data_IF_413387691972
#
_entry.id   IF_413387691972
#
_cell.length_a   1.000
_cell.length_b   1.000
_cell.length_c   1.000
_cell.angle_alpha   90.00
_cell.angle_beta   90.00
_cell.angle_gamma   90.00
#
_symmetry.space_group_name_H-M   'P 1'
#
loop_
_entity.id
_entity.type
_entity.pdbx_description
1 polymer ?
#
# COMPACT_ATOMS: atom_id res chain seq x y z
N UNK A 1 -15.20 9.31 4.34
CA UNK A 1 -13.83 8.63 3.38
C UNK A 1 -14.27 7.40 2.97
N UNK A 2 -14.09 6.75 4.32
CA UNK A 2 -14.28 5.38 4.32
C UNK A 2 -15.85 4.70 3.64
N UNK A 3 -17.08 5.11 3.36
CA UNK A 3 -17.99 4.55 2.51
C UNK A 3 -18.27 5.05 1.52
N UNK A 4 -17.33 6.18 0.79
CA UNK A 4 -16.97 6.61 -0.22
C UNK A 4 -15.93 5.70 -0.73
N UNK A 5 -14.86 5.61 -0.13
CA UNK A 5 -13.57 4.55 -1.00
C UNK A 5 -14.53 3.07 -1.38
N UNK A 6 -15.23 2.54 -0.40
CA UNK A 6 -15.70 1.43 -0.58
C UNK A 6 -16.44 1.35 -1.80
N UNK A 7 -17.63 2.59 -2.21
CA UNK A 7 -18.43 2.88 -3.08
C UNK A 7 -17.56 2.78 -4.60
N UNK A 8 -16.31 3.67 -4.76
CA UNK A 8 -15.32 4.01 -6.02
C UNK A 8 -14.22 3.34 -5.95
N UNK A 9 -13.75 2.76 -4.75
CA UNK A 9 -12.51 1.68 -6.05
C UNK A 9 -12.83 0.76 -6.18
N UNK A 10 -14.36 -0.02 -6.58
CA UNK A 10 -14.00 -1.25 -6.99
C UNK A 10 -14.18 -0.83 -8.69
N UNK A 11 -14.93 0.48 -9.27
CA UNK A 11 -14.72 1.61 -10.00
C UNK A 11 -13.66 1.67 -10.85
N UNK A 12 -12.77 1.41 -10.17
CA UNK A 12 -10.99 2.37 -10.51
C UNK A 12 -10.64 0.50 -11.01
N UNK A 13 -10.72 -0.19 -10.38
CA UNK A 13 -9.91 -1.77 -10.16
C UNK A 13 -10.82 -2.81 -11.43
N UNK A 14 -12.20 -2.69 -11.72
CA UNK A 14 -13.35 -3.15 -13.08
C UNK A 14 -12.35 -2.69 -14.70
N UNK A 15 -11.58 -1.77 -14.53
CA UNK A 15 -11.09 -0.87 -15.59
C UNK A 15 -10.13 -2.10 -16.00
N UNK A 16 -9.40 -2.69 -15.08
CA UNK A 16 -8.50 -3.61 -14.94
C UNK A 16 -7.84 -4.77 -15.54
N UNK A 17 -9.51 -5.17 -14.45
CA UNK A 17 -9.87 -6.58 -15.32
C UNK A 17 -11.11 -7.10 -14.09
N UNK A 18 -11.67 -7.89 -14.36
CA UNK A 18 -12.92 -8.31 -13.73
C UNK A 18 -12.27 -9.38 -12.53
N UNK A 19 -12.63 -9.26 -10.99
CA UNK A 19 -12.12 -9.26 -9.94
C UNK A 19 -12.83 -9.61 -8.67
N UNK A 20 -12.78 -10.21 -7.39
CA UNK A 20 -13.61 -10.26 -6.25
C UNK A 20 -12.94 -9.07 -5.03
N UNK A 21 -14.02 -8.47 -4.09
CA UNK A 21 -12.94 -7.45 -3.59
C UNK A 21 -13.72 -8.20 -2.46
N UNK A 22 -12.51 -8.17 -0.91
CA UNK A 22 -13.57 -8.67 0.32
C UNK A 22 -12.66 -8.00 1.22
N UNK A 23 -13.65 -6.82 1.70
CA UNK A 23 -13.20 -5.36 2.30
C UNK A 23 -14.16 -5.82 3.61
N UNK A 24 -13.03 -5.64 4.73
CA UNK A 24 -13.10 -5.86 6.00
C UNK A 24 -12.00 -5.26 6.70
N UNK A 25 -12.99 -4.65 7.88
CA UNK A 25 -11.82 -3.92 8.64
C UNK A 25 -12.41 -3.33 10.14
N UNK A 26 -11.71 -2.44 10.53
CA UNK A 26 -11.92 -1.70 12.14
C UNK A 26 -12.55 -0.33 11.05
N UNK A 27 -13.76 -0.30 11.70
CA UNK A 27 -14.31 0.72 11.16
C UNK A 27 -14.80 1.92 12.53
N UNK A 28 -14.34 1.94 13.42
CA UNK A 28 -13.75 2.42 14.47
C UNK A 28 -12.81 3.80 14.75
N UNK A 29 -12.01 3.27 13.58
CA UNK A 29 -10.24 3.84 13.30
C UNK A 29 -9.74 4.43 12.32
N UNK A 30 -11.22 3.55 11.22
CA UNK A 30 -11.04 3.95 9.69
C UNK A 30 -10.03 3.18 8.96
N UNK A 31 -9.81 1.81 9.59
CA UNK A 31 -8.76 0.53 9.06
C UNK A 31 -9.89 0.00 8.18
N UNK A 32 -8.88 -0.45 6.73
CA UNK A 32 -9.67 -1.38 5.99
C UNK A 32 -8.28 -2.52 5.46
N UNK A 33 -8.79 -3.97 5.89
CA UNK A 33 -8.13 -5.12 5.17
C UNK A 33 -9.10 -4.48 3.37
N UNK A 34 -8.32 -4.22 2.73
CA UNK A 34 -9.07 -4.42 1.27
C UNK A 34 -8.66 -5.46 0.23
N UNK A 35 -9.01 -7.09 0.36
CA UNK A 35 -8.23 -7.46 -0.38
C UNK A 35 -8.96 -8.10 -2.06
N UNK A 36 -8.16 -8.16 -2.99
CA UNK A 36 -8.23 -8.47 -3.92
C UNK A 36 -8.11 -9.92 -4.29
N UNK A 37 -9.14 -10.79 -4.90
CA UNK A 37 -8.85 -12.06 -5.36
C UNK A 37 -9.48 -11.74 -6.82
N UNK A 38 -8.68 -13.52 -7.90
CA UNK A 38 -9.46 -13.44 -9.02
C UNK A 38 -11.04 -13.46 -8.97
N UNK A 39 -11.40 -13.54 -10.44
CA UNK A 39 -12.73 -14.16 -10.45
C UNK A 39 -12.90 -15.78 -9.81
N UNK A 40 -14.25 -15.94 -9.72
CA UNK A 40 -14.77 -17.13 -9.27
C UNK A 40 -14.24 -18.46 -10.57
N UNK A 41 -13.09 -19.27 -9.96
CA UNK A 41 -12.81 -20.26 -10.95
C UNK A 41 -11.57 -19.76 -11.66
N UNK A 42 -10.89 -18.70 -11.50
CA UNK A 42 -9.65 -18.17 -12.20
C UNK A 42 -8.28 -18.66 -11.39
N UNK A 43 -7.04 -18.98 -11.69
CA UNK A 43 -5.79 -19.06 -11.03
C UNK A 43 -5.66 -17.74 -11.07
N UNK A 44 -5.05 -17.46 -9.62
CA UNK A 44 -3.89 -16.39 -9.34
C UNK A 44 -3.04 -15.61 -10.46
N UNK A 45 -1.99 -16.87 -10.80
CA UNK A 45 -0.96 -16.95 -11.97
C UNK A 45 -1.11 -16.26 -12.65
N UNK A 46 -2.85 -16.23 -13.46
CA UNK A 46 -3.05 -15.26 -14.57
C UNK A 46 -3.44 -13.82 -14.45
N UNK A 47 -3.19 -13.61 -13.17
CA UNK A 47 -3.37 -12.00 -13.17
C UNK A 47 -2.17 -11.57 -12.61
N UNK A 48 -1.11 -12.19 -11.97
CA UNK A 48 0.36 -11.97 -11.46
C UNK A 48 1.12 -10.42 -12.20
N UNK A 49 1.24 -10.35 -13.43
CA UNK A 49 1.23 -9.24 -14.52
C UNK A 49 0.31 -7.99 -13.85
N UNK A 50 -0.53 -8.00 -13.16
CA UNK A 50 -1.64 -6.81 -13.19
C UNK A 50 -1.63 -6.64 -11.44
N UNK A 51 -0.30 -7.19 -10.77
CA UNK A 51 -0.68 -7.09 -9.44
C UNK A 51 -0.18 -5.76 -8.66
N UNK A 52 1.16 -5.16 -9.25
CA UNK A 52 1.41 -3.85 -8.81
C UNK A 52 0.32 -3.05 -9.89
N UNK A 53 0.15 -2.96 -10.94
CA UNK A 53 -0.97 -2.29 -11.29
C UNK A 53 -2.25 -2.09 -9.92
N UNK A 54 -2.97 -3.13 -9.80
CA UNK A 54 -4.01 -3.14 -8.88
C UNK A 54 -3.40 -2.59 -7.38
N UNK A 55 -2.29 -2.85 -7.01
CA UNK A 55 -1.96 -2.15 -5.76
C UNK A 55 -1.40 -0.69 -6.22
N UNK A 56 -1.11 -0.43 -6.69
CA UNK A 56 -1.06 1.28 -7.38
C UNK A 56 -2.35 1.79 -7.68
N UNK A 57 -3.26 1.24 -8.02
CA UNK A 57 -4.21 1.86 -8.17
C UNK A 57 -5.18 1.94 -6.79
N UNK A 58 -5.38 1.01 -5.98
CA UNK A 58 -5.57 1.28 -4.55
C UNK A 58 -5.04 2.32 -3.61
N UNK A 59 -3.88 2.14 -3.82
CA UNK A 59 -3.13 3.04 -2.98
C UNK A 59 -2.97 4.40 -3.52
N UNK A 60 -2.92 5.04 -5.24
CA UNK A 60 -3.36 6.19 -5.41
C UNK A 60 -4.57 6.66 -4.62
N UNK A 61 -5.82 5.79 -5.09
CA UNK A 61 -7.10 6.33 -4.34
C UNK A 61 -7.07 6.81 -3.03
N UNK A 62 -6.16 5.45 -2.43
CA UNK A 62 -6.39 6.08 -0.69
C UNK A 62 -5.53 7.36 0.03
N UNK A 63 -4.49 7.46 -1.11
CA UNK A 63 -3.55 8.82 -0.69
C UNK A 63 -4.38 10.05 -1.07
N UNK A 64 -4.84 9.86 -2.47
CA UNK A 64 -5.62 11.15 -2.96
C UNK A 64 -7.22 11.48 -2.20
N UNK A 65 -7.26 10.75 -1.33
CA UNK A 65 -8.43 10.54 -0.10
C UNK A 65 -8.00 11.30 1.00
N UNK A 66 -6.48 11.17 1.35
CA UNK A 66 -6.16 11.43 2.64
C UNK A 66 -5.56 10.43 3.28
N UNK A 67 -5.96 9.38 2.67
CA UNK A 67 -5.65 8.17 3.90
C UNK A 67 -4.14 7.81 3.22
N UNK A 68 -3.64 6.12 4.52
CA UNK A 68 -2.65 6.08 4.48
C UNK A 68 -2.52 4.66 3.95
N UNK A 69 -1.54 4.36 2.74
CA UNK A 69 -0.76 2.74 2.12
C UNK A 69 -0.38 1.56 3.32
N UNK A 70 -0.20 1.83 4.69
CA UNK A 70 -0.35 1.12 5.49
C UNK A 70 -0.62 1.84 6.79
N UNK A 71 -1.64 1.62 7.40
CA UNK A 71 -2.23 1.31 8.10
C UNK A 71 -1.37 0.74 9.65
N UNK A 72 -1.40 -0.17 9.70
CA UNK A 72 -1.07 -1.23 10.85
C UNK A 72 -0.01 -2.48 10.82
N UNK A 73 0.45 -2.83 9.36
CA UNK A 73 1.48 -3.86 8.59
C UNK A 73 2.99 -3.08 8.86
N UNK A 74 3.10 -1.98 8.94
CA UNK A 74 4.58 -0.54 8.69
C UNK A 74 4.50 -1.00 7.04
N UNK A 75 6.20 -0.66 6.98
CA UNK A 75 6.42 -0.81 5.50
C UNK A 75 7.24 -1.90 5.63
N UNK A 76 8.33 -2.26 6.51
CA UNK A 76 9.23 -3.36 5.94
C UNK A 76 10.12 -3.59 4.63
N UNK A 77 10.34 -4.43 4.24
CA UNK A 77 11.05 -4.57 2.91
C UNK A 77 10.05 -4.53 1.70
N UNK A 78 8.67 -4.66 1.65
CA UNK A 78 7.59 -4.68 0.66
C UNK A 78 7.31 -3.06 0.70
N UNK A 79 6.95 -2.75 1.38
CA UNK A 79 6.65 -1.29 1.09
C UNK A 79 7.48 0.03 0.65
N UNK A 80 8.68 -0.37 1.40
CA UNK A 80 9.89 0.57 0.70
C UNK A 80 8.99 1.65 -0.54
N UNK A 81 9.16 0.94 -2.06
CA UNK A 81 8.52 1.63 -2.61
C UNK A 81 7.50 2.46 -2.64
N UNK A 82 6.24 1.93 -1.92
CA UNK A 82 5.01 3.01 -1.43
C UNK A 82 5.81 3.62 -0.55
N UNK A 83 6.52 3.57 0.22
CA UNK A 83 6.84 5.29 1.23
C UNK A 83 7.63 5.99 0.42
N UNK A 84 8.59 5.75 -0.47
CA UNK A 84 8.85 6.48 -1.30
C UNK A 84 8.50 7.37 -1.96
N UNK A 85 7.17 7.10 -2.59
CA UNK A 85 6.33 7.50 -3.64
C UNK A 85 5.15 8.25 -2.91
N UNK A 86 4.67 7.79 -1.44
CA UNK A 86 3.59 8.63 -1.37
C UNK A 86 3.80 10.00 0.23
N UNK A 87 5.44 9.55 0.65
CA UNK A 87 5.86 10.22 2.12
C UNK A 87 5.67 11.64 1.85
N UNK A 88 5.61 12.23 2.57
CA UNK A 88 6.46 14.00 2.07
C UNK A 88 8.04 13.56 2.57
N UNK A 89 8.56 14.22 0.94
CA UNK A 89 9.77 14.35 1.11
C UNK A 89 10.65 14.93 2.54
N UNK A 90 9.73 15.57 3.12
CA UNK A 90 10.52 16.28 4.43
C UNK A 90 11.24 15.08 5.61
N UNK A 91 10.14 14.28 5.38
CA UNK A 91 9.51 12.95 6.29
C UNK A 91 10.81 11.94 6.03
N UNK A 92 10.42 11.69 4.77
CA UNK A 92 11.78 10.54 4.28
C UNK A 92 12.94 11.40 4.44
N UNK A 93 13.70 12.39 4.52
CA UNK A 93 14.40 13.17 4.89
C UNK A 93 14.87 13.11 6.09
N UNK A 94 13.85 13.35 7.43
CA UNK A 94 13.72 12.86 8.82
C UNK A 94 14.33 11.23 9.16
N UNK A 95 13.62 10.62 8.16
CA UNK A 95 13.60 9.37 8.53
C UNK A 95 15.02 8.88 8.40
N UNK A 96 16.04 8.92 7.00
CA UNK A 96 17.49 8.79 6.28
C UNK A 96 18.43 9.54 7.59
N UNK A 97 18.01 11.15 8.13
CA UNK A 97 18.87 11.55 8.77
C UNK A 97 18.69 10.80 10.32
N UNK A 98 17.72 10.06 11.01
CA UNK A 98 17.98 9.47 12.00
C UNK A 98 18.36 8.34 12.07
N UNK A 99 18.29 7.20 11.01
CA UNK A 99 19.00 6.18 10.31
C UNK A 99 20.56 6.50 10.19
N UNK A 100 20.93 7.39 9.98
CA UNK A 100 22.54 7.72 9.82
C UNK A 100 22.63 8.08 11.10
N UNK A 101 22.22 8.32 11.97
CA UNK A 101 22.75 8.84 13.35
C UNK A 101 22.81 7.55 14.03
N UNK A 102 21.91 7.20 14.43
CA UNK A 102 21.96 5.84 14.92
C UNK A 102 22.47 4.46 14.31
N UNK A 103 22.90 4.09 13.04
CA UNK A 103 23.01 3.42 12.64
C UNK A 103 24.17 3.19 11.39
N UNK A 104 24.70 4.13 11.66
CA UNK A 104 25.89 4.74 10.56
C UNK A 104 26.64 3.52 9.80
N UNK A 105 27.02 3.05 10.12
CA UNK A 105 27.27 1.38 9.10
C UNK A 105 26.40 0.55 8.63
N UNK A 106 24.92 1.24 8.98
CA UNK A 106 23.64 0.33 7.65
C UNK A 106 23.48 -1.45 8.22
N UNK A 107 23.60 -1.76 9.04
CA UNK A 107 23.89 -2.79 9.26
C UNK A 107 22.41 -3.13 10.27
N UNK A 108 21.72 -2.52 10.84
CA UNK A 108 20.34 -2.61 11.71
C UNK A 108 19.25 -3.14 10.33
N UNK A 109 19.28 -4.09 10.07
CA UNK A 109 18.24 -4.63 9.31
C UNK A 109 18.03 -3.54 7.92
N UNK A 110 19.09 -3.99 7.25
CA UNK A 110 19.31 -2.87 5.90
C UNK A 110 18.23 -3.55 4.87
N UNK A 111 17.72 -2.16 4.14
CA UNK A 111 16.71 -2.51 2.79
C UNK A 111 14.81 -2.48 3.41
N UNK A 112 15.17 -2.62 4.68
CA UNK A 112 13.94 -2.23 5.97
C UNK A 112 13.76 -0.50 6.08
N UNK A 113 12.10 -0.64 5.61
CA UNK A 113 11.31 1.21 5.72
C UNK A 113 12.51 1.82 4.67
N UNK A 114 13.49 1.90 4.77
CA UNK A 114 14.21 3.07 4.14
C UNK A 114 15.69 2.20 2.83
N UNK A 115 15.71 2.41 1.67
CA UNK A 115 16.75 1.99 1.19
C UNK A 115 17.51 2.16 1.67
N UNK A 116 19.12 1.62 0.92
CA UNK A 116 20.28 2.12 1.45
C UNK A 116 21.15 3.40 0.76
#
# INVERSE_FOLDING_TARGET
MIPEFIKVAPNHLEKLCDMRINCFGHLGDGNLHYNVFPPKGRDKKEFWNLRDEIKRTVHDLVVSMGGSHSAEHGIGRLKVDDLERYSDPAKLSALHAIKGALDPQNILNPGSVLRR
#
